data_IF_917119854376
#
_entry.id   IF_917119854376
#
_cell.length_a   1.000
_cell.length_b   1.000
_cell.length_c   1.000
_cell.angle_alpha   90.00
_cell.angle_beta   90.00
_cell.angle_gamma   90.00
#
_symmetry.space_group_name_H-M   'P 1'
#
loop_
_entity.id
_entity.type
_entity.pdbx_description
1 polymer ?
#
# COMPACT_ATOMS: atom_id res chain seq x y z
N UNK A 1 -3.03 -28.90 -1.35
CA UNK A 1 -3.34 -28.75 -2.58
C UNK A 1 -5.15 -27.80 -1.96
N UNK A 2 -5.91 -28.74 -1.30
CA UNK A 2 -7.13 -28.36 -0.88
C UNK A 2 -7.21 -26.45 -0.21
N UNK A 3 -5.90 -26.85 0.41
CA UNK A 3 -5.61 -25.21 1.39
C UNK A 3 -5.80 -24.24 -0.12
N UNK A 4 -4.76 -24.60 -0.96
CA UNK A 4 -4.21 -23.48 -1.81
C UNK A 4 -5.24 -23.14 -2.70
N UNK A 5 -6.03 -24.56 -3.07
CA UNK A 5 -7.17 -23.80 -4.28
C UNK A 5 -8.22 -23.05 -2.94
N UNK A 6 -8.64 -23.16 -1.66
CA UNK A 6 -9.43 -22.13 -1.06
C UNK A 6 -9.10 -21.11 -0.99
N UNK A 7 -7.39 -20.79 -1.15
CA UNK A 7 -6.76 -19.59 -0.93
C UNK A 7 -7.19 -18.96 -2.18
N UNK A 8 -7.20 -19.41 -3.15
CA UNK A 8 -7.00 -18.99 -4.65
C UNK A 8 -8.68 -18.15 -4.51
N UNK A 9 -9.60 -19.13 -4.90
CA UNK A 9 -10.82 -18.88 -4.56
C UNK A 9 -11.37 -17.78 -3.70
N UNK A 10 -11.00 -17.57 -2.66
CA UNK A 10 -10.89 -16.08 -1.42
C UNK A 10 -10.27 -15.13 -2.14
N UNK A 11 -9.06 -15.62 -2.64
CA UNK A 11 -8.42 -14.30 -3.35
C UNK A 11 -9.10 -13.53 -4.09
N UNK A 12 -9.71 -14.46 -5.55
CA UNK A 12 -10.95 -14.52 -6.38
C UNK A 12 -11.82 -13.20 -5.74
N UNK A 13 -12.75 -13.83 -4.77
CA UNK A 13 -13.54 -13.21 -4.28
C UNK A 13 -13.82 -11.50 -3.29
N UNK A 14 -12.40 -11.49 -3.39
CA UNK A 14 -11.75 -10.24 -2.82
C UNK A 14 -11.45 -9.49 -4.26
N UNK A 15 -11.28 -9.65 -5.45
CA UNK A 15 -11.23 -8.89 -6.44
C UNK A 15 -12.19 -8.00 -6.84
N UNK A 16 -13.56 -8.25 -6.69
CA UNK A 16 -14.94 -7.16 -7.22
C UNK A 16 -14.90 -6.09 -5.89
N UNK A 17 -14.59 -6.39 -4.79
CA UNK A 17 -14.62 -5.03 -3.72
C UNK A 17 -13.51 -3.96 -3.97
N UNK A 18 -12.43 -4.47 -5.40
CA UNK A 18 -10.94 -3.50 -5.27
C UNK A 18 -11.74 -2.40 -6.57
N UNK A 19 -12.91 -2.40 -7.06
CA UNK A 19 -13.18 -1.48 -7.68
C UNK A 19 -13.84 -0.80 -6.55
N UNK A 20 -14.31 -0.24 -5.25
CA UNK A 20 -14.78 0.15 -4.21
C UNK A 20 -13.97 1.00 -3.49
N UNK A 21 -12.09 0.57 -3.40
CA UNK A 21 -11.41 0.13 -1.99
C UNK A 21 -10.61 1.40 -2.51
N UNK A 22 -10.53 2.13 -1.14
CA UNK A 22 -9.70 3.27 -0.66
C UNK A 22 -7.90 2.64 -1.03
N UNK A 23 -7.15 3.91 -1.68
CA UNK A 23 -5.69 3.20 -1.85
C UNK A 23 -4.83 2.97 -0.38
N UNK A 24 -5.69 3.44 0.24
CA UNK A 24 -5.30 2.93 1.72
C UNK A 24 -6.15 1.29 1.84
N UNK A 25 -6.81 1.41 2.00
CA UNK A 25 -7.22 -0.64 2.01
C UNK A 25 -6.47 -1.75 1.09
N UNK A 26 -5.88 -1.04 0.11
CA UNK A 26 -5.68 -1.69 -1.00
C UNK A 26 -4.29 -2.03 -0.60
N UNK A 27 -3.33 -0.80 0.16
CA UNK A 27 -2.11 -1.16 0.20
C UNK A 27 -1.94 -1.95 2.02
N UNK A 28 -3.11 -1.69 2.97
CA UNK A 28 -3.08 -2.43 3.89
C UNK A 28 -3.63 -3.47 4.11
N UNK A 29 -4.21 -3.73 2.87
CA UNK A 29 -4.45 -5.16 2.38
C UNK A 29 -3.19 -6.00 1.56
N UNK A 30 -3.02 -5.32 0.95
CA UNK A 30 -1.05 -5.81 0.38
C UNK A 30 0.01 -5.75 1.20
N UNK A 31 -0.13 -4.79 2.58
CA UNK A 31 1.31 -5.16 3.43
C UNK A 31 0.75 -6.28 4.82
N UNK A 32 -0.88 -6.57 4.89
CA UNK A 32 -0.74 -7.79 5.51
C UNK A 32 -1.08 -8.74 4.92
N UNK A 33 -0.97 -9.34 3.50
CA UNK A 33 -1.00 -10.35 3.29
C UNK A 33 0.46 -10.87 3.28
N UNK A 34 1.56 -9.77 2.53
CA UNK A 34 2.70 -10.19 2.45
C UNK A 34 3.40 -10.49 4.10
N UNK A 35 2.93 -9.59 4.96
CA UNK A 35 3.35 -9.49 6.25
C UNK A 35 2.97 -10.94 7.20
N UNK A 36 1.98 -11.25 6.95
CA UNK A 36 1.46 -12.30 6.93
C UNK A 36 1.77 -13.43 6.23
N UNK A 37 1.50 -13.47 5.07
CA UNK A 37 2.83 -14.60 4.31
C UNK A 37 4.05 -15.29 5.09
N UNK A 38 4.54 -14.05 5.11
CA UNK A 38 6.25 -13.94 5.33
C UNK A 38 6.15 -14.30 6.83
N UNK A 39 5.89 -13.62 7.63
CA UNK A 39 5.45 -13.72 9.40
C UNK A 39 5.47 -15.58 9.14
N UNK A 40 4.08 -15.88 8.22
CA UNK A 40 3.89 -17.37 8.62
C UNK A 40 4.62 -18.32 8.76
N UNK A 41 5.38 -17.94 7.42
CA UNK A 41 6.52 -19.07 7.01
C UNK A 41 7.42 -19.17 8.04
N UNK A 42 8.02 -17.95 8.41
CA UNK A 42 9.04 -17.26 9.52
C UNK A 42 9.10 -17.97 10.80
N UNK A 43 7.38 -18.11 11.74
CA UNK A 43 7.04 -18.78 12.58
C UNK A 43 6.73 -20.06 12.73
N UNK A 44 6.24 -20.63 11.52
CA UNK A 44 6.35 -21.96 11.39
C UNK A 44 7.46 -22.71 11.52
N UNK A 45 8.83 -22.24 10.12
CA UNK A 45 10.10 -21.98 10.51
C UNK A 45 10.85 -22.88 11.56
N UNK A 46 10.65 -21.47 12.69
CA UNK A 46 11.55 -21.23 13.89
C UNK A 46 10.98 -22.15 14.95
N UNK A 47 9.87 -22.14 15.28
CA UNK A 47 9.13 -22.94 16.04
C UNK A 47 9.08 -24.51 16.00
N UNK A 48 8.83 -24.54 14.41
CA UNK A 48 8.52 -26.48 14.28
C UNK A 48 7.04 -26.33 14.45
N UNK A 49 6.29 -25.45 14.52
CA UNK A 49 4.65 -25.78 15.44
C UNK A 49 3.87 -24.97 14.52
N UNK A 50 2.75 -25.66 14.23
CA UNK A 50 1.97 -24.44 13.76
C UNK A 50 1.28 -23.61 14.32
N UNK A 51 1.28 -23.69 15.90
CA UNK A 51 0.96 -22.37 16.15
C UNK A 51 1.74 -20.66 16.25
N UNK A 52 3.16 -21.44 16.08
CA UNK A 52 4.35 -19.93 15.17
C UNK A 52 4.09 -19.53 14.38
N UNK A 53 2.99 -20.29 13.43
CA UNK A 53 3.10 -19.72 12.18
C UNK A 53 1.90 -19.15 12.57
N UNK A 54 0.76 -19.45 13.16
CA UNK A 54 -0.59 -18.38 13.51
C UNK A 54 -0.29 -17.16 14.30
N UNK A 55 0.80 -16.73 14.89
CA UNK A 55 1.27 -16.28 15.47
C UNK A 55 1.94 -14.70 14.79
N UNK A 56 2.99 -15.63 13.98
CA UNK A 56 3.84 -15.01 13.04
C UNK A 56 2.94 -14.77 11.80
N UNK A 57 1.70 -14.95 11.74
CA UNK A 57 0.81 -14.44 10.40
C UNK A 57 0.20 -13.75 10.94
N UNK A 58 -0.48 -13.37 12.60
CA UNK A 58 -1.36 -12.56 12.76
C UNK A 58 -0.29 -11.41 13.01
N UNK A 59 0.66 -10.94 13.93
CA UNK A 59 1.80 -10.22 14.03
C UNK A 59 2.28 -9.80 12.64
N UNK A 60 2.45 -10.09 11.56
CA UNK A 60 3.11 -9.84 10.07
C UNK A 60 1.62 -9.34 9.27
N UNK A 61 0.61 -9.68 9.50
CA UNK A 61 -0.32 -9.01 8.91
C UNK A 61 -1.33 -7.95 9.50
N UNK A 62 -1.06 -8.07 10.80
CA UNK A 62 -1.57 -6.46 11.48
C UNK A 62 0.05 -5.03 11.23
N UNK A 63 1.10 -5.81 11.40
CA UNK A 63 2.57 -4.86 11.39
C UNK A 63 2.09 -4.61 9.62
N UNK A 64 2.01 -5.17 8.98
CA UNK A 64 2.09 -5.14 7.50
C UNK A 64 0.97 -4.10 7.14
N UNK A 65 -0.25 -4.27 7.52
CA UNK A 65 -1.76 -3.54 7.53
C UNK A 65 -1.73 -2.34 7.90
N UNK A 66 -0.88 -1.80 9.18
CA UNK A 66 -0.62 -0.81 9.18
C UNK A 66 0.52 -0.01 8.93
N UNK A 67 1.77 -0.56 8.76
CA UNK A 67 2.34 0.23 7.22
C UNK A 67 2.22 0.36 5.88
N UNK A 68 1.42 -0.89 5.26
CA UNK A 68 0.98 -1.02 3.66
C UNK A 68 -0.53 0.76 3.92
N UNK A 69 -1.27 0.66 5.07
CA UNK A 69 -1.87 2.08 4.85
C UNK A 69 -0.95 3.01 5.52
N UNK A 70 -0.25 2.50 5.81
CA UNK A 70 0.64 4.55 6.34
C UNK A 70 1.60 4.65 4.93
N UNK A 71 1.89 3.69 4.05
CA UNK A 71 2.35 4.01 3.08
C UNK A 71 1.66 4.00 1.75
N UNK A 72 0.65 4.61 2.09
CA UNK A 72 -0.43 5.28 1.18
C UNK A 72 -0.34 6.35 0.79
N UNK A 73 0.41 6.40 -0.79
CA UNK A 73 0.26 8.20 -1.36
C UNK A 73 -0.49 8.98 -0.38
N UNK A 74 -1.03 10.18 0.33
CA UNK A 74 -1.69 10.81 0.09
C UNK A 74 -2.30 11.57 -1.18
N UNK A 75 -3.77 10.82 -1.47
CA UNK A 75 -4.55 10.95 -2.43
C UNK A 75 -4.29 12.40 -3.42
N UNK A 76 -4.81 12.91 -4.72
CA UNK A 76 -4.43 13.90 -5.32
C UNK A 76 -5.34 14.79 -4.38
N UNK A 77 -5.84 14.38 -3.65
CA UNK A 77 -7.01 15.97 -2.75
C UNK A 77 -6.77 15.35 -1.03
N UNK A 78 -5.77 15.50 -0.71
CA UNK A 78 -5.28 15.92 0.91
C UNK A 78 -3.99 16.24 1.29
N UNK A 79 -3.21 16.60 2.04
CA UNK A 79 -1.95 16.61 2.61
C UNK A 79 -0.90 17.54 2.46
N UNK A 80 -0.24 18.36 3.69
CA UNK A 80 0.96 19.21 3.06
C UNK A 80 1.91 18.30 3.71
N UNK A 81 2.13 17.70 2.39
CA UNK A 81 4.01 16.83 2.97
C UNK A 81 4.96 18.11 2.43
N UNK A 82 6.33 18.03 2.72
CA UNK A 82 7.32 18.85 2.36
C UNK A 82 7.83 18.35 1.20
N UNK A 83 7.19 17.61 0.36
CA UNK A 83 6.88 17.29 -0.73
C UNK A 83 7.07 18.61 -1.67
N UNK A 84 7.29 18.87 -3.10
CA UNK A 84 7.13 19.62 -4.38
C UNK A 84 5.89 19.02 -4.21
N UNK A 85 4.91 20.15 -4.29
CA UNK A 85 3.26 20.30 -4.26
C UNK A 85 3.04 19.14 -5.93
N UNK A 86 1.91 18.51 -5.65
CA UNK A 86 1.75 17.70 -6.26
C UNK A 86 1.34 17.83 -7.56
N UNK A 87 1.88 17.72 -8.46
CA UNK A 87 1.74 18.16 -9.93
C UNK A 87 -0.28 17.61 -10.43
N UNK A 88 -1.16 18.98 -10.87
CA UNK A 88 -2.44 19.24 -10.91
C UNK A 88 -2.28 17.25 -11.56
N UNK A 89 -3.67 17.24 -11.14
CA UNK A 89 -4.13 15.49 -11.90
C UNK A 89 -3.84 15.77 -13.60
N UNK A 90 -4.69 15.03 -14.47
CA UNK A 90 -4.39 15.30 -15.67
C UNK A 90 -6.07 17.02 -16.31
N UNK A 91 -4.96 17.57 -16.72
CA UNK A 91 -6.16 18.49 -17.07
C UNK A 91 -6.11 20.10 -16.91
N UNK A 92 -4.43 20.37 -16.17
CA UNK A 92 -4.30 21.62 -15.60
C UNK A 92 -3.17 22.18 -16.24
N UNK A 93 -3.00 23.47 -16.29
CA UNK A 93 -2.06 24.17 -17.69
C UNK A 93 -1.21 24.84 -16.29
N UNK A 94 0.15 24.96 -16.59
CA UNK A 94 0.76 25.68 -15.63
C UNK A 94 1.00 26.86 -15.89
N UNK A 95 0.65 27.77 -14.45
CA UNK A 95 0.24 28.95 -14.52
C UNK A 95 1.82 29.75 -14.49
N UNK A 96 2.84 29.32 -13.76
CA UNK A 96 3.67 29.79 -13.73
C UNK A 96 5.28 29.00 -13.41
N UNK A 97 5.67 28.85 -13.97
CA UNK A 97 7.40 28.36 -14.44
C UNK A 97 8.58 28.69 -13.35
N UNK A 98 9.18 28.29 -12.55
CA UNK A 98 9.93 28.22 -11.43
C UNK A 98 11.18 27.46 -11.90
N UNK A 99 12.29 27.96 -11.60
CA UNK A 99 13.80 26.49 -11.24
C UNK A 99 13.96 26.47 -9.98
N UNK A 100 14.02 25.28 -9.81
CA UNK A 100 14.60 25.00 -8.18
C UNK A 100 16.18 25.59 -8.65
N UNK A 101 17.01 25.05 -7.66
CA UNK A 101 18.09 25.37 -6.89
C UNK A 101 18.85 24.26 -7.60
N UNK A 102 18.56 23.23 -7.97
CA UNK A 102 19.24 22.60 -9.11
C UNK A 102 19.13 22.63 -10.27
N UNK A 103 18.56 23.59 -11.06
CA UNK A 103 18.46 24.02 -12.21
C UNK A 103 16.49 23.17 -12.97
N UNK A 104 16.60 22.80 -12.12
CA UNK A 104 15.30 21.90 -13.27
C UNK A 104 13.74 23.21 -12.92
N UNK A 105 13.09 22.50 -14.19
CA UNK A 105 12.03 23.35 -14.56
C UNK A 105 11.00 23.09 -13.72
N UNK A 106 10.31 23.46 -12.62
CA UNK A 106 8.96 22.74 -11.90
C UNK A 106 8.18 24.10 -12.23
N UNK A 107 6.59 23.33 -11.72
CA UNK A 107 5.92 24.58 -11.85
C UNK A 107 5.49 25.07 -10.58
N UNK A 108 5.15 26.17 -10.11
CA UNK A 108 4.69 26.68 -9.06
C UNK A 108 3.39 26.68 -8.92
N UNK A 109 2.80 27.02 -9.89
CA UNK A 109 1.33 27.51 -9.87
C UNK A 109 0.53 27.22 -11.38
N UNK A 110 -0.78 26.97 -11.32
CA UNK A 110 -1.77 25.85 -11.79
C UNK A 110 -2.78 26.54 -12.50
N UNK A 111 -3.49 26.70 -13.52
CA UNK A 111 -4.56 26.90 -13.84
C UNK A 111 -5.82 26.22 -13.58
#
# INVERSE_FOLDING_TARGET
>A
MKTVMVLLLAGLAAAPLAGCDTPQQQNAANGALLGGATGAVLGGLLTGRPGGALVGAAAGATTGAIVGSASTPPGPYYGPGPGPAPGPGPGYRCAEWYYDYYGNRVCRSWY
#
